data_IF_095949891050
#
_entry.id   IF_095949891050
#
_cell.length_a   1.000
_cell.length_b   1.000
_cell.length_c   1.000
_cell.angle_alpha   90.00
_cell.angle_beta   90.00
_cell.angle_gamma   90.00
#
_symmetry.space_group_name_H-M   'P 1'
#
loop_
_entity.id
_entity.type
_entity.pdbx_description
1 polymer ?
#
# COMPACT_ATOMS: atom_id res chain seq x y z
N UNK A 1 -11.98 -7.40 34.96
CA UNK A 1 -11.13 -5.96 35.33
C UNK A 1 -10.05 -5.66 34.27
N UNK A 2 -10.16 -4.41 33.95
CA UNK A 2 -8.85 -4.15 32.91
C UNK A 2 -7.76 -3.41 33.67
N UNK A 3 -6.45 -4.27 33.51
CA UNK A 3 -5.48 -3.88 34.70
C UNK A 3 -3.68 -3.82 33.54
N UNK A 4 -3.68 -3.06 32.94
CA UNK A 4 -2.16 -2.93 32.19
C UNK A 4 -0.85 -2.38 33.16
N UNK A 5 -0.70 -2.67 34.62
CA UNK A 5 0.15 -3.08 35.03
C UNK A 5 0.44 -1.51 35.09
N UNK A 6 1.73 -1.43 35.24
CA UNK A 6 2.08 -0.43 35.51
C UNK A 6 2.18 0.85 33.76
N UNK A 7 1.52 0.10 32.93
CA UNK A 7 1.51 0.61 31.57
C UNK A 7 2.53 1.20 31.25
N UNK A 8 2.67 1.92 29.81
CA UNK A 8 3.83 2.20 28.70
C UNK A 8 4.37 3.71 29.49
N UNK A 9 5.79 3.44 29.29
CA UNK A 9 6.31 4.73 29.94
C UNK A 9 6.62 5.93 29.09
N UNK A 10 6.17 5.92 28.29
CA UNK A 10 5.87 7.23 26.92
C UNK A 10 4.04 7.21 26.10
N UNK A 11 4.06 8.01 25.35
CA UNK A 11 3.00 8.70 24.82
C UNK A 11 2.59 7.46 24.57
N UNK A 12 1.30 7.13 24.17
CA UNK A 12 0.65 6.30 23.07
C UNK A 12 -0.14 6.78 22.59
N UNK A 13 -0.15 6.98 21.49
CA UNK A 13 -0.57 7.92 20.25
C UNK A 13 -1.92 7.55 19.70
N UNK A 14 -1.98 5.56 19.15
CA UNK A 14 -2.84 5.35 18.67
C UNK A 14 -3.06 3.58 19.56
N UNK A 15 -4.98 3.47 19.17
CA UNK A 15 -4.77 2.26 20.12
C UNK A 15 -5.61 1.14 18.89
N UNK A 16 -5.21 0.05 18.77
CA UNK A 16 -6.37 -0.71 17.90
C UNK A 16 -6.58 -1.85 18.18
N UNK A 17 -8.09 -2.64 18.02
CA UNK A 17 -8.37 -3.85 18.57
C UNK A 17 -8.35 -4.65 17.74
N UNK A 18 -7.74 -6.00 17.88
CA UNK A 18 -8.01 -7.14 17.13
C UNK A 18 -8.95 -7.85 17.30
N UNK A 19 -9.70 -9.01 16.29
CA UNK A 19 -10.66 -9.49 16.30
C UNK A 19 -10.86 -10.62 17.48
N UNK A 20 -9.95 -10.84 17.80
CA UNK A 20 -9.77 -12.08 19.21
C UNK A 20 -9.67 -10.94 20.52
N UNK A 21 -9.71 -9.60 20.57
CA UNK A 21 -10.13 -8.60 21.40
C UNK A 21 -8.72 -8.33 22.30
N UNK A 22 -7.82 -8.90 21.26
CA UNK A 22 -6.11 -8.30 22.02
C UNK A 22 -6.14 -6.63 21.58
N UNK A 23 -4.84 -5.83 22.17
CA UNK A 23 -5.50 -4.25 21.95
C UNK A 23 -3.66 -4.14 21.51
N UNK A 24 -3.45 -3.33 20.47
CA UNK A 24 -2.74 -3.02 19.97
C UNK A 24 -2.30 -1.46 20.52
N UNK A 25 -1.02 -1.55 21.13
CA UNK A 25 -0.62 0.23 21.39
C UNK A 25 0.49 0.73 20.60
N UNK A 26 0.22 1.60 20.02
CA UNK A 26 1.58 2.33 19.67
C UNK A 26 1.93 3.71 19.99
N UNK A 27 2.74 4.16 20.01
CA UNK A 27 4.02 5.34 20.55
C UNK A 27 5.26 5.59 20.73
N UNK A 28 5.61 6.57 21.53
CA UNK A 28 6.68 7.59 21.81
C UNK A 28 7.47 6.16 23.08
N UNK A 29 6.61 5.24 23.96
CA UNK A 29 7.38 4.63 24.35
C UNK A 29 8.68 3.57 24.20
N UNK A 30 9.24 3.32 24.98
CA UNK A 30 10.05 1.91 25.12
C UNK A 30 10.15 0.76 25.56
N UNK A 31 9.16 0.94 26.96
CA UNK A 31 8.50 -0.25 27.58
C UNK A 31 7.50 -0.26 28.08
N UNK A 32 6.52 -1.06 28.19
CA UNK A 32 5.38 -1.40 28.94
C UNK A 32 5.32 -2.62 30.03
N UNK A 33 4.67 -2.13 30.93
CA UNK A 33 4.84 -2.92 32.44
C UNK A 33 6.56 -3.60 32.31
N UNK A 34 7.18 -2.44 32.72
CA UNK A 34 8.71 -2.16 32.70
C UNK A 34 8.89 -3.23 31.95
N UNK A 35 8.90 -3.77 30.56
CA UNK A 35 9.50 -4.69 30.03
C UNK A 35 9.86 -3.64 28.62
N UNK A 36 10.70 -4.29 27.97
CA UNK A 36 10.99 -3.40 26.22
C UNK A 36 10.32 -3.81 25.05
N UNK A 37 9.53 -2.97 25.18
CA UNK A 37 8.53 -3.17 24.06
C UNK A 37 8.85 -1.75 23.10
N UNK A 38 9.47 -1.49 22.63
CA UNK A 38 9.73 0.33 22.10
C UNK A 38 8.80 -0.02 20.61
N UNK A 39 8.10 1.54 20.90
CA UNK A 39 6.96 1.68 19.94
C UNK A 39 5.86 0.88 19.91
N UNK A 40 5.39 -0.22 19.90
CA UNK A 40 4.64 -0.73 19.82
C UNK A 40 4.19 -2.06 20.71
N UNK A 41 3.20 -2.95 20.89
CA UNK A 41 3.06 -3.70 22.11
C UNK A 41 1.50 -4.20 21.55
N UNK A 42 1.32 -5.49 22.63
CA UNK A 42 -0.14 -6.01 22.53
C UNK A 42 -0.32 -6.48 23.98
N UNK A 43 -1.51 -6.19 23.87
CA UNK A 43 -2.44 -6.15 25.48
C UNK A 43 -3.56 -7.15 24.83
N UNK A 44 -3.69 -8.53 26.02
CA UNK A 44 -4.61 -8.77 26.38
C UNK A 44 -6.00 -8.11 26.24
N UNK A 45 -6.79 -8.55 26.05
CA UNK A 45 -8.41 -8.02 26.65
C UNK A 45 -8.57 -7.76 27.78
N UNK A 46 -7.62 -8.14 28.96
CA UNK A 46 -8.12 -8.00 30.27
C UNK A 46 -6.43 -6.39 30.95
N UNK A 47 -5.92 -6.00 29.62
CA UNK A 47 -4.75 -4.93 29.05
C UNK A 47 -3.34 -5.86 29.88
N UNK A 48 -3.58 -6.27 30.25
CA UNK A 48 -1.80 -7.58 30.99
C UNK A 48 -1.09 -7.28 29.40
N UNK A 49 0.15 -7.33 29.54
CA UNK A 49 1.12 -7.47 28.19
C UNK A 49 1.15 -9.01 28.03
N UNK A 50 0.88 -8.72 26.51
CA UNK A 50 1.20 -10.09 25.94
C UNK A 50 2.22 -10.17 25.43
N UNK A 51 3.21 -10.82 26.42
CA UNK A 51 4.61 -11.24 26.19
C UNK A 51 5.10 -12.11 25.05
N UNK A 52 4.37 -13.19 24.35
CA UNK A 52 4.07 -14.14 22.75
C UNK A 52 4.06 -13.18 21.60
N UNK A 53 3.42 -11.91 21.77
CA UNK A 53 3.12 -11.12 20.55
C UNK A 53 4.56 -10.16 20.18
N UNK A 54 4.81 -10.50 18.71
CA UNK A 54 5.75 -9.82 18.63
C UNK A 54 7.33 -10.29 19.21
N UNK A 55 7.74 -10.93 20.22
CA UNK A 55 8.64 -11.11 21.07
C UNK A 55 9.03 -9.99 21.27
N UNK A 56 10.55 -9.70 21.97
CA UNK A 56 11.15 -8.70 22.51
C UNK A 56 11.71 -8.26 21.92
N UNK A 57 11.37 -8.24 20.37
CA UNK A 57 12.21 -7.41 19.04
C UNK A 57 11.42 -7.41 17.98
N UNK A 58 9.99 -6.68 17.67
CA UNK A 58 9.36 -6.14 16.86
C UNK A 58 10.61 -5.43 15.87
N UNK A 59 11.70 -5.09 17.05
CA UNK A 59 13.18 -4.16 16.18
C UNK A 59 12.81 -3.05 15.45
N UNK A 60 11.96 -2.33 15.68
CA UNK A 60 11.26 -1.03 15.08
C UNK A 60 12.16 0.42 15.69
N UNK A 61 12.77 1.06 14.67
CA UNK A 61 13.81 1.98 15.31
C UNK A 61 13.29 3.50 15.03
N UNK A 62 12.03 4.02 15.40
CA UNK A 62 11.04 4.93 15.10
C UNK A 62 9.87 5.05 16.14
N UNK A 63 9.39 6.04 16.28
CA UNK A 63 7.75 6.04 16.72
C UNK A 63 6.83 5.19 16.30
N UNK A 64 5.66 5.39 16.08
CA UNK A 64 4.96 4.64 15.94
C UNK A 64 3.74 5.88 16.20
N UNK A 65 3.10 6.56 15.22
CA UNK A 65 2.01 6.92 15.48
C UNK A 65 0.34 6.48 15.16
N UNK A 66 0.16 6.02 14.38
CA UNK A 66 -1.08 5.17 14.13
C UNK A 66 -1.04 3.18 14.15
N UNK A 67 -1.86 2.87 14.01
CA UNK A 67 -2.58 1.89 14.16
C UNK A 67 -3.75 1.20 13.15
N UNK A 68 -3.80 0.35 12.61
CA UNK A 68 -4.91 -0.53 12.07
C UNK A 68 -4.63 -1.33 12.37
N UNK A 69 -5.99 -2.57 12.40
CA UNK A 69 -6.29 -3.86 12.26
C UNK A 69 -6.78 -4.47 11.90
N UNK A 70 -6.45 -5.53 10.54
CA UNK A 70 -7.36 -5.84 9.80
C UNK A 70 -8.07 -7.14 10.10
N UNK A 71 -9.21 -7.60 9.37
CA UNK A 71 -10.12 -8.32 9.56
C UNK A 71 -9.08 -9.95 9.80
N UNK A 72 -8.24 -10.31 8.96
CA UNK A 72 -7.35 -11.48 9.60
C UNK A 72 -6.67 -11.12 10.60
N UNK A 73 -6.35 -10.06 11.51
CA UNK A 73 -5.58 -9.91 12.23
C UNK A 73 -4.40 -9.76 12.51
N UNK A 74 -3.97 -9.15 10.92
CA UNK A 74 -2.77 -8.38 11.05
C UNK A 74 -2.91 -6.99 11.28
N UNK A 75 -1.89 -6.52 11.30
CA UNK A 75 -1.60 -5.05 11.79
C UNK A 75 -0.97 -4.34 11.20
N UNK A 76 -1.81 -2.80 10.37
CA UNK A 76 -1.16 -1.78 10.04
C UNK A 76 -0.16 -0.52 10.77
N UNK A 77 1.13 -0.31 10.48
CA UNK A 77 1.50 0.73 11.44
C UNK A 77 2.18 2.37 10.39
N UNK A 78 1.53 3.14 10.75
CA UNK A 78 2.33 4.48 10.30
C UNK A 78 3.15 4.96 11.40
N UNK A 79 4.46 5.58 10.96
CA UNK A 79 5.10 6.50 11.79
C UNK A 79 6.27 6.98 11.51
N UNK A 80 7.32 7.27 11.89
CA UNK A 80 8.65 7.81 11.05
C UNK A 80 9.71 6.87 11.32
N UNK A 81 9.63 5.64 11.30
CA UNK A 81 10.48 4.48 11.82
C UNK A 81 11.07 3.95 10.22
N UNK A 82 12.43 4.06 9.96
CA UNK A 82 12.90 3.17 8.42
C UNK A 82 13.91 1.39 8.93
N UNK A 83 13.28 1.12 9.85
CA UNK A 83 13.70 -0.54 10.09
C UNK A 83 13.17 -1.13 10.80
N UNK A 84 12.09 -2.49 10.38
CA UNK A 84 11.74 -3.21 11.10
C UNK A 84 12.50 -4.58 10.93
N UNK A 85 13.05 -5.23 12.34
CA UNK A 85 13.63 -6.75 12.52
C UNK A 85 14.93 -6.53 11.33
N UNK A 86 15.76 -5.66 11.31
CA UNK A 86 16.43 -5.59 10.16
C UNK A 86 16.33 -5.06 8.76
N UNK A 87 15.25 -5.58 8.39
CA UNK A 87 14.52 -4.65 7.17
C UNK A 87 13.99 -3.48 7.07
N UNK A 88 14.61 -2.94 5.90
CA UNK A 88 14.17 -1.28 5.65
C UNK A 88 12.71 -1.00 5.39
N UNK A 89 12.20 -0.57 5.83
CA UNK A 89 11.05 -0.51 6.32
C UNK A 89 10.56 1.34 6.30
N UNK A 90 9.99 2.48 5.27
CA UNK A 90 10.08 3.60 5.69
C UNK A 90 8.96 3.61 5.54
N UNK A 91 8.38 4.12 7.00
CA UNK A 91 7.27 4.84 7.92
C UNK A 91 6.17 4.54 8.26
N UNK A 92 6.03 3.26 6.99
CA UNK A 92 4.39 2.33 7.17
C UNK A 92 5.24 1.18 6.89
N UNK A 93 4.73 0.01 7.58
CA UNK A 93 4.83 -1.60 7.79
C UNK A 93 3.56 -2.53 8.02
N UNK A 94 3.34 -3.70 7.67
CA UNK A 94 1.71 -4.95 8.38
C UNK A 94 2.77 -5.74 9.00
N UNK A 95 2.39 -5.84 10.03
CA UNK A 95 2.57 -6.94 10.82
C UNK A 95 1.69 -8.24 11.04
N UNK A 96 2.49 -9.39 10.66
CA UNK A 96 1.16 -10.37 11.35
C UNK A 96 0.59 -10.04 12.40
N UNK A 97 -0.29 -11.03 12.89
CA UNK A 97 -1.35 -11.16 13.74
C UNK A 97 -0.50 -11.66 15.51
N UNK A 98 0.69 -12.24 14.99
CA UNK A 98 1.85 -12.49 15.92
C UNK A 98 2.66 -11.74 16.42
N UNK A 99 2.59 -9.95 15.70
CA UNK A 99 3.57 -9.18 15.60
C UNK A 99 5.00 -9.18 14.90
N UNK A 100 5.02 -10.29 14.11
CA UNK A 100 6.21 -10.63 13.24
C UNK A 100 5.95 -9.76 11.72
N UNK A 101 6.55 -8.71 11.61
CA UNK A 101 6.97 -8.46 10.06
C UNK A 101 6.35 -9.01 8.85
N UNK A 102 5.05 -8.76 8.63
CA UNK A 102 4.83 -9.42 7.14
C UNK A 102 5.78 -8.69 5.88
N UNK A 103 6.59 -9.73 5.68
CA UNK A 103 7.34 -9.50 4.33
C UNK A 103 7.53 -9.80 3.36
N UNK A 104 5.57 -9.68 3.24
CA UNK A 104 4.97 -9.76 2.39
C UNK A 104 4.47 -8.64 0.99
N UNK A 105 4.12 -7.64 2.57
CA UNK A 105 4.10 -6.55 2.29
C UNK A 105 5.13 -5.70 2.22
N UNK A 106 5.70 -5.37 0.76
CA UNK A 106 6.97 -4.71 0.27
C UNK A 106 6.72 -3.45 -0.01
N UNK A 107 6.60 -2.34 0.94
CA UNK A 107 6.72 -1.06 0.79
C UNK A 107 7.26 -0.17 -0.13
N UNK A 108 8.12 -1.20 -0.89
CA UNK A 108 9.81 -0.35 -1.34
C UNK A 108 10.31 0.23 -0.71
N UNK A 109 10.52 1.86 -1.30
CA UNK A 109 11.49 2.58 -0.72
C UNK A 109 10.43 3.21 0.49
N UNK A 110 9.23 2.97 0.05
CA UNK A 110 8.42 3.46 1.01
C UNK A 110 7.92 4.80 1.04
N UNK A 111 7.31 5.78 2.34
CA UNK A 111 7.10 7.44 2.01
C UNK A 111 8.38 8.09 2.35
N UNK A 112 8.79 9.40 1.45
CA UNK A 112 9.60 9.57 2.15
C UNK A 112 10.42 10.68 3.13
N UNK A 113 8.68 10.20 4.24
CA UNK A 113 8.44 11.30 5.68
C UNK A 113 7.30 10.37 6.51
N UNK A 114 7.22 11.08 7.73
CA UNK A 114 6.54 10.37 8.36
C UNK A 114 5.34 10.40 7.96
N UNK A 115 4.50 8.89 8.37
CA UNK A 115 3.20 8.79 8.14
C UNK A 115 2.25 8.93 9.54
N UNK A 116 1.37 9.65 9.53
CA UNK A 116 0.61 10.21 11.29
C UNK A 116 -0.79 9.35 10.97
N UNK A 117 -1.32 8.99 10.23
CA UNK A 117 -2.37 8.08 9.95
C UNK A 117 -2.56 7.48 9.30
N UNK A 118 -3.27 5.79 9.51
CA UNK A 118 -3.51 4.90 8.69
C UNK A 118 -5.50 4.77 8.77
N UNK A 119 -5.56 4.58 7.85
CA UNK A 119 -6.95 4.15 7.42
C UNK A 119 -7.39 3.17 6.37
N UNK A 120 -8.37 1.84 7.09
CA UNK A 120 -8.38 0.58 6.36
C UNK A 120 -9.65 1.39 5.64
N UNK A 121 -9.94 0.53 4.29
CA UNK A 121 -11.05 0.85 3.06
C UNK A 121 -11.64 -0.47 3.17
N UNK A 122 -12.93 -0.35 3.19
CA UNK A 122 -13.82 -1.47 2.80
C UNK A 122 -13.61 -3.10 2.11
N UNK A 123 -13.03 -2.36 0.88
CA UNK A 123 -12.02 -2.71 -0.69
C UNK A 123 -10.61 -3.21 0.22
N UNK A 124 -10.08 -3.33 1.12
CA UNK A 124 -8.86 -3.88 1.78
C UNK A 124 -7.77 -2.73 1.15
N UNK A 125 -7.99 -1.93 0.14
CA UNK A 125 -6.91 -0.59 0.68
C UNK A 125 -6.83 0.30 1.41
N UNK A 126 -5.53 0.36 1.62
CA UNK A 126 -5.10 1.36 2.78
C UNK A 126 -4.51 2.89 2.38
N UNK A 127 -4.93 3.86 3.36
CA UNK A 127 -5.13 4.99 3.13
C UNK A 127 -3.77 5.48 3.96
N UNK A 128 -2.98 5.75 3.75
CA UNK A 128 -1.47 6.48 4.51
C UNK A 128 -1.95 8.02 4.24
N UNK A 129 -1.92 9.18 5.92
CA UNK A 129 -1.60 10.58 5.67
C UNK A 129 -0.47 10.97 6.72
N UNK A 130 0.19 12.12 6.16
CA UNK A 130 1.76 12.23 6.88
C UNK A 130 2.42 13.28 6.02
N UNK A 131 3.27 13.62 6.34
CA UNK A 131 4.47 14.77 5.83
C UNK A 131 5.11 13.99 5.46
N UNK A 132 5.19 13.52 3.85
CA UNK A 132 5.41 13.11 2.85
C UNK A 132 5.43 13.88 1.37
N UNK A 133 6.46 13.54 0.64
CA UNK A 133 6.00 14.03 -1.06
C UNK A 133 6.53 13.07 -1.75
N UNK A 134 6.71 11.94 -1.26
CA UNK A 134 7.01 10.78 -2.23
C UNK A 134 6.80 9.69 -1.58
N UNK A 135 6.10 8.83 -2.35
CA UNK A 135 5.97 7.24 -1.66
C UNK A 135 6.60 6.47 -2.90
N UNK A 136 7.28 5.59 -2.99
CA UNK A 136 8.32 4.84 -3.66
C UNK A 136 9.03 5.59 -4.60
N UNK A 137 8.45 5.40 -5.97
CA UNK A 137 9.31 6.46 -7.01
C UNK A 137 8.11 7.38 -7.51
N UNK A 138 6.84 7.62 -6.59
CA UNK A 138 5.81 8.29 -7.69
C UNK A 138 5.63 10.05 -6.63
N UNK A 139 5.69 11.07 -6.86
CA UNK A 139 5.44 12.20 -6.61
C UNK A 139 3.95 11.54 -5.50
N UNK A 140 3.79 11.76 -4.51
CA UNK A 140 2.49 11.55 -3.38
C UNK A 140 2.65 12.70 -2.26
N UNK A 141 2.26 14.22 -2.01
CA UNK A 141 1.97 14.85 -1.38
C UNK A 141 0.90 14.31 -0.45
N UNK A 142 1.53 14.01 0.94
CA UNK A 142 0.75 14.46 2.04
C UNK A 142 -0.03 12.80 2.22
N UNK A 143 -0.51 12.15 1.37
CA UNK A 143 -1.64 11.27 0.96
C UNK A 143 -1.39 10.07 0.36
N UNK A 144 -1.33 8.76 0.69
CA UNK A 144 -1.14 8.21 -0.18
C UNK A 144 -2.15 6.99 -0.10
N UNK A 145 -2.59 6.31 -1.31
CA UNK A 145 -3.27 4.77 -1.30
C UNK A 145 -2.39 3.28 -1.69
N UNK A 146 -2.33 2.56 -1.02
CA UNK A 146 -1.42 1.67 -0.74
C UNK A 146 -2.66 0.28 -0.86
N UNK A 147 -2.27 -0.62 -1.40
CA UNK A 147 -3.13 -1.80 -1.35
C UNK A 147 -2.89 -2.91 -0.36
N UNK A 148 -3.93 -3.13 0.56
CA UNK A 148 -3.86 -4.22 2.11
C UNK A 148 -4.05 -5.59 1.51
N UNK A 149 -4.25 -5.59 0.59
CA UNK A 149 -4.61 -7.40 0.27
C UNK A 149 -3.51 -8.06 0.21
N UNK A 150 -4.22 -9.63 0.25
CA UNK A 150 -2.85 -10.77 0.20
C UNK A 150 -2.45 -10.77 -1.63
N UNK A 151 -3.27 -9.52 -2.42
CA UNK A 151 -2.87 -9.79 -3.62
C UNK A 151 -1.09 -8.84 -3.73
N UNK A 152 -0.26 -8.29 -2.75
CA UNK A 152 0.77 -7.77 -2.67
C UNK A 152 1.50 -9.24 -3.14
N UNK A 153 1.72 -10.24 -2.62
CA UNK A 153 2.11 -11.70 -2.54
C UNK A 153 2.46 -11.60 -4.05
N UNK A 154 1.09 -11.67 -4.58
CA UNK A 154 0.92 -12.06 -6.37
C UNK A 154 1.29 -11.26 -7.06
N UNK A 155 1.58 -9.67 -7.22
CA UNK A 155 1.47 -8.85 -7.52
C UNK A 155 0.88 -7.96 -8.11
N UNK A 156 0.75 -6.86 -8.73
CA UNK A 156 -0.71 -6.29 -8.82
C UNK A 156 -0.18 -5.53 -10.60
N UNK A 157 -1.19 -5.67 -11.47
CA UNK A 157 -1.14 -4.95 -12.92
C UNK A 157 -2.12 -3.76 -12.92
N UNK A 158 -1.92 -2.75 -13.20
CA UNK A 158 -2.87 -1.83 -13.56
C UNK A 158 -2.31 -1.05 -14.21
N UNK A 159 -3.23 0.19 -15.08
CA UNK A 159 -2.97 1.35 -15.47
C UNK A 159 -2.50 2.38 -14.46
N UNK A 160 -1.58 2.94 -15.14
CA UNK A 160 -0.65 4.17 -14.22
C UNK A 160 -1.86 5.36 -14.01
N UNK A 161 -2.89 5.08 -14.92
CA UNK A 161 -4.20 6.39 -14.77
C UNK A 161 -5.51 5.72 -15.06
N UNK A 162 -6.53 6.19 -14.23
CA UNK A 162 -7.79 4.91 -14.48
C UNK A 162 -8.41 5.68 -15.96
N UNK A 163 -8.40 6.95 -16.24
CA UNK A 163 -8.43 7.36 -17.49
C UNK A 163 -7.60 8.63 -18.07
N UNK A 164 -7.62 8.69 -18.98
CA UNK A 164 -6.27 9.63 -20.03
C UNK A 164 -7.33 10.21 -20.91
N UNK A 165 -7.23 11.76 -21.41
CA UNK A 165 -7.75 12.07 -22.19
C UNK A 165 -6.90 13.09 -23.14
N UNK A 166 -6.95 12.59 -24.36
CA UNK A 166 -6.66 13.35 -26.15
C UNK A 166 -6.82 13.99 -26.78
N UNK A 167 -6.48 14.83 -27.08
CA UNK A 167 -6.81 15.35 -28.05
C UNK A 167 -7.35 14.74 -29.76
N UNK A 168 -8.48 14.58 -30.22
CA UNK A 168 -8.08 13.52 -31.41
C UNK A 168 -7.25 14.34 -32.23
N UNK A 169 -6.43 13.39 -33.14
CA UNK A 169 -5.87 14.06 -34.09
C UNK A 169 -4.94 12.01 -34.32
N UNK A 170 -4.63 11.89 -35.41
CA UNK A 170 -3.90 11.09 -35.95
C UNK A 170 -2.58 10.51 -35.19
N UNK A 171 -2.46 10.25 -33.78
CA UNK A 171 -1.02 9.91 -33.30
C UNK A 171 -1.20 8.62 -32.51
N UNK A 172 -0.19 7.99 -32.31
CA UNK A 172 -0.06 7.13 -31.58
C UNK A 172 0.75 7.67 -29.91
N UNK A 173 -0.19 6.90 -29.09
CA UNK A 173 -0.58 7.29 -27.42
C UNK A 173 0.12 6.31 -26.70
N UNK A 174 1.00 6.51 -25.56
CA UNK A 174 1.37 5.41 -24.75
C UNK A 174 0.53 5.39 -23.46
N UNK A 175 0.26 4.27 -23.81
CA UNK A 175 -0.60 3.69 -21.88
C UNK A 175 0.82 3.30 -20.97
N UNK A 176 0.39 3.88 -19.88
CA UNK A 176 1.69 3.39 -18.86
C UNK A 176 0.75 2.10 -18.18
N UNK A 177 1.64 0.97 -18.33
CA UNK A 177 1.01 -0.18 -17.06
C UNK A 177 2.12 -0.34 -16.30
N UNK A 178 1.14 -0.37 -14.75
CA UNK A 178 2.44 -0.13 -13.66
C UNK A 178 2.46 -1.76 -12.93
N UNK A 179 2.92 -2.35 -12.68
CA UNK A 179 3.28 -3.53 -12.06
C UNK A 179 3.62 -3.32 -10.43
N UNK A 180 3.00 -3.60 -9.73
CA UNK A 180 3.25 -3.38 -7.55
C UNK A 180 3.47 -4.88 -7.31
N UNK A 181 3.98 -4.96 -5.94
CA UNK A 181 4.15 -6.22 -5.13
C UNK A 181 5.11 -7.13 -5.13
N UNK A 182 4.94 -8.56 -5.56
CA UNK A 182 6.33 -9.68 -5.62
C UNK A 182 6.13 -9.19 -7.81
N UNK A 183 7.71 -8.87 -7.72
CA UNK A 183 8.13 -8.68 -8.79
C UNK A 183 9.59 -9.45 -9.12
N UNK A 184 9.49 -10.83 -8.40
CA UNK A 184 10.54 -11.80 -8.52
C UNK A 184 10.35 -12.81 -9.77
N UNK A 185 9.44 -12.96 -10.49
CA UNK A 185 8.95 -13.62 -11.11
C UNK A 185 8.57 -13.00 -12.30
N UNK A 186 8.56 -13.14 -13.52
CA UNK A 186 7.84 -12.68 -14.83
C UNK A 186 6.60 -12.87 -14.86
N UNK A 187 5.61 -11.97 -15.86
CA UNK A 187 4.41 -12.07 -15.15
C UNK A 187 3.95 -11.71 -16.76
N UNK A 188 2.93 -12.09 -17.51
CA UNK A 188 2.48 -11.55 -18.98
C UNK A 188 0.87 -11.54 -18.53
N UNK A 189 0.86 -10.59 -19.06
CA UNK A 189 -0.66 -9.74 -19.06
C UNK A 189 -1.53 -9.49 -20.35
N UNK A 190 -2.44 -10.08 -20.82
CA UNK A 190 -3.15 -9.71 -22.13
C UNK A 190 -3.98 -8.29 -21.86
N UNK A 191 -3.71 -7.95 -23.35
CA UNK A 191 -4.90 -6.53 -23.25
C UNK A 191 -5.41 -6.75 -24.57
N UNK A 192 -6.82 -6.14 -24.33
CA UNK A 192 -7.00 -5.43 -25.89
C UNK A 192 -7.90 -4.44 -25.43
N UNK A 193 -8.22 -3.41 -26.87
CA UNK A 193 -8.95 -2.74 -26.22
C UNK A 193 -10.60 -2.66 -26.94
N UNK A 194 -11.75 -2.53 -26.35
CA UNK A 194 -13.27 -2.32 -26.86
C UNK A 194 -13.72 -1.18 -26.91
N UNK A 195 -14.61 -0.98 -27.80
CA UNK A 195 -15.51 -0.39 -28.09
C UNK A 195 -16.32 0.24 -27.00
N UNK A 196 -16.12 1.90 -26.75
CA UNK A 196 -17.41 2.61 -26.22
C UNK A 196 -18.12 3.30 -27.17
N UNK A 197 -18.31 4.64 -26.78
CA UNK A 197 -18.39 5.79 -27.72
C UNK A 197 -17.34 5.81 -29.05
N UNK A 198 -16.30 5.43 -28.94
CA UNK A 198 -15.69 5.68 -30.12
C UNK A 198 -15.79 4.30 -30.67
N UNK A 199 -15.32 4.37 -31.63
CA UNK A 199 -15.67 2.84 -32.65
C UNK A 199 -14.08 2.34 -33.28
N UNK A 200 -13.62 1.27 -33.14
CA UNK A 200 -12.81 0.45 -33.84
C UNK A 200 -13.09 0.66 -35.04
N UNK A 201 -11.56 0.79 -35.94
CA UNK A 201 -11.38 1.56 -37.48
C UNK A 201 -12.34 3.17 -37.88
N UNK A 202 -13.14 3.47 -36.69
CA UNK A 202 -13.32 4.95 -37.48
C UNK A 202 -12.22 5.97 -36.45
N UNK A 203 -11.99 5.30 -35.00
CA UNK A 203 -11.47 6.85 -34.04
C UNK A 203 -10.32 6.21 -33.42
N UNK A 204 -10.18 4.88 -33.71
CA UNK A 204 -8.44 4.20 -33.05
C UNK A 204 -8.69 2.64 -33.49
N UNK A 205 -7.43 2.21 -33.99
CA UNK A 205 -6.99 0.96 -34.78
C UNK A 205 -7.43 0.53 -32.97
N UNK A 206 -7.80 -0.80 -33.51
CA UNK A 206 -7.73 -2.03 -32.31
C UNK A 206 -6.69 -2.52 -31.63
N UNK A 207 -6.07 -2.29 -30.38
CA UNK A 207 -4.94 -3.04 -30.34
C UNK A 207 -5.63 -4.53 -29.11
N UNK A 208 -4.60 -5.32 -29.24
CA UNK A 208 -4.58 -6.62 -27.94
C UNK A 208 -3.39 -7.08 -28.69
N UNK A 209 -2.81 -7.64 -27.25
CA UNK A 209 -1.24 -8.54 -27.18
C UNK A 209 -0.66 -8.87 -25.49
N UNK A 210 0.12 -8.86 -25.97
CA UNK A 210 1.03 -9.54 -24.69
C UNK A 210 1.45 -8.55 -23.75
N UNK A 211 1.40 -8.24 -22.47
CA UNK A 211 2.85 -6.77 -21.52
C UNK A 211 3.42 -8.02 -21.13
N UNK A 212 4.78 -8.22 -21.32
CA UNK A 212 5.40 -8.66 -20.12
C UNK A 212 6.44 -7.99 -19.17
N UNK A 213 5.99 -8.58 -18.33
CA UNK A 213 6.76 -7.60 -17.11
C UNK A 213 8.24 -8.33 -16.72
N UNK A 214 9.52 -8.54 -17.24
CA UNK A 214 10.31 -9.48 -16.84
C UNK A 214 10.58 -9.35 -15.37
N UNK A 215 11.34 -10.05 -14.73
CA UNK A 215 11.77 -10.20 -13.17
C UNK A 215 12.26 -8.62 -12.77
N UNK A 216 11.81 -8.57 -11.69
CA UNK A 216 12.10 -7.12 -11.54
C UNK A 216 11.45 -5.50 -12.23
N UNK A 217 10.76 -6.18 -13.33
CA UNK A 217 9.72 -5.20 -14.65
C UNK A 217 8.53 -4.49 -13.33
N UNK A 218 8.52 -3.22 -13.25
CA UNK A 218 7.63 -2.61 -13.10
C UNK A 218 6.83 -1.46 -13.93
N UNK A 219 6.73 -1.40 -15.03
CA UNK A 219 6.62 -0.78 -15.78
C UNK A 219 6.51 -1.61 -17.25
N UNK A 220 5.22 -0.87 -17.96
CA UNK A 220 5.54 -1.74 -19.43
C UNK A 220 4.27 -0.74 -19.83
N UNK A 221 4.30 -0.60 -21.60
CA UNK A 221 3.55 0.56 -22.12
C UNK A 221 2.86 -0.25 -23.07
N UNK A 222 1.92 0.37 -23.51
CA UNK A 222 1.17 -0.01 -24.73
C UNK A 222 0.60 1.17 -25.67
N UNK A 223 0.74 0.62 -26.83
CA UNK A 223 0.58 1.95 -28.12
C UNK A 223 -0.50 2.10 -28.16
N UNK A 224 -1.30 2.84 -28.12
CA UNK A 224 -2.80 2.92 -29.29
C UNK A 224 -2.62 4.18 -30.12
N UNK A 225 -2.94 3.67 -31.83
CA UNK A 225 -2.86 4.80 -32.19
C UNK A 225 -4.73 5.07 -32.62
N UNK A 226 -5.04 6.68 -32.95
CA UNK A 226 -6.24 7.38 -32.61
C UNK A 226 -6.35 7.53 -34.34
N UNK A 227 -7.01 7.38 -34.83
CA UNK A 227 -7.40 8.07 -36.19
C UNK A 227 -8.29 9.02 -36.25
N UNK A 228 -8.03 10.07 -37.19
CA UNK A 228 -8.70 11.68 -37.49
C UNK A 228 -9.16 11.29 -38.85
N UNK A 229 -10.31 11.56 -38.74
CA UNK A 229 -11.19 11.72 -39.71
C UNK A 229 -12.16 12.64 -40.52
N UNK A 230 -11.53 13.91 -39.72
CA UNK A 230 -11.86 15.62 -39.92
C UNK A 230 -13.41 16.06 -39.88
N UNK A 231 -13.90 15.02 -39.02
CA UNK A 231 -15.38 15.11 -38.59
C UNK A 231 -14.91 16.18 -37.06
N UNK A 232 -15.90 17.04 -36.85
CA UNK A 232 -16.23 17.81 -36.02
C UNK A 232 -16.72 16.92 -34.62
N UNK A 233 -16.53 16.23 -33.62
CA UNK A 233 -17.17 15.10 -32.80
C UNK A 233 -17.12 15.72 -31.33
N UNK A 234 -18.31 15.13 -30.54
CA UNK A 234 -17.94 15.33 -28.90
C UNK A 234 -17.11 14.55 -28.29
N UNK A 235 -16.35 14.42 -26.89
CA UNK A 235 -15.58 13.97 -26.47
C UNK A 235 -16.44 12.11 -26.36
N UNK A 236 -15.20 11.48 -26.62
CA UNK A 236 -15.59 9.95 -26.90
C UNK A 236 -14.91 9.01 -26.06
N UNK A 237 -15.13 7.60 -25.97
CA UNK A 237 -14.31 7.23 -25.29
C UNK A 237 -14.20 5.27 -25.57
N UNK A 238 -13.45 4.83 -25.25
CA UNK A 238 -13.25 3.42 -25.72
C UNK A 238 -12.63 2.54 -24.36
N UNK A 239 -12.23 1.77 -23.64
CA UNK A 239 -12.02 0.67 -22.72
C UNK A 239 -10.30 -0.64 -23.52
#
# INVERSE_FOLDING_TARGET
>A
EFSPGMGANGIVHSVGIQQDGGIIICGEFTTVDGKEYPYVARLQPNGILDEEWGGAAVGINGAVFDVGTLSDGKVIIGGEFTEISGYSRNSYARLHYNGELDRNFDPGEGANGPVFTVALQPDGNILFGGQFTRVGEYDQNNITRVFGGEQFALGRVEFRAPRIEYDEGAATYELKVIRSGKVQEPVTVQYKTVDGTAKQGEDFTAASGDIIFDQGGREATISISLLDDELAEGAESFT
#
